data_IF_417003389758
#
_entry.id   IF_417003389758
#
_cell.length_a   1.000
_cell.length_b   1.000
_cell.length_c   1.000
_cell.angle_alpha   90.00
_cell.angle_beta   90.00
_cell.angle_gamma   90.00
#
_symmetry.space_group_name_H-M   'P 1'
#
loop_
_entity.id
_entity.type
_entity.pdbx_description
1 polymer ?
#
# COMPACT_ATOMS: atom_id res chain seq x y z
N UNK A 1 -30.64 36.15 -38.39
CA UNK A 1 -31.08 36.56 -36.80
C UNK A 1 -32.43 36.40 -36.17
N UNK A 2 -32.49 35.47 -35.04
CA UNK A 2 -33.98 34.92 -34.73
C UNK A 2 -33.98 35.32 -33.39
N UNK A 3 -34.86 36.44 -33.33
CA UNK A 3 -34.71 37.00 -31.65
C UNK A 3 -35.82 36.02 -31.11
N UNK A 4 -35.20 35.12 -30.07
CA UNK A 4 -36.28 34.35 -29.00
C UNK A 4 -36.93 35.39 -27.96
N UNK A 5 -37.96 35.23 -28.46
CA UNK A 5 -39.43 35.59 -27.54
C UNK A 5 -39.33 35.31 -25.96
N UNK A 6 -38.65 35.23 -25.26
CA UNK A 6 -38.97 35.20 -24.04
C UNK A 6 -40.42 35.21 -23.39
N UNK A 7 -41.01 34.59 -23.03
CA UNK A 7 -42.60 34.59 -22.80
C UNK A 7 -42.28 34.41 -20.99
N UNK A 8 -42.51 35.97 -20.76
CA UNK A 8 -42.99 36.11 -19.17
C UNK A 8 -43.71 35.35 -18.56
N UNK A 9 -44.28 35.13 -17.40
CA UNK A 9 -45.13 33.96 -16.63
C UNK A 9 -46.24 34.78 -16.50
N UNK A 10 -47.23 34.56 -16.59
CA UNK A 10 -48.79 35.19 -17.30
C UNK A 10 -49.55 35.35 -15.65
N UNK A 11 -48.74 36.12 -14.83
CA UNK A 11 -49.45 36.34 -13.34
C UNK A 11 -50.34 37.21 -13.18
N UNK A 12 -51.73 37.02 -13.73
CA UNK A 12 -52.87 37.54 -13.45
C UNK A 12 -53.33 38.88 -12.03
N UNK A 13 -52.35 39.46 -11.78
CA UNK A 13 -52.41 40.84 -10.62
C UNK A 13 -52.11 42.25 -11.38
N UNK A 14 -53.07 42.86 -11.22
CA UNK A 14 -52.70 44.33 -11.72
C UNK A 14 -52.02 45.10 -10.88
N UNK A 15 -51.42 44.60 -9.59
CA UNK A 15 -50.07 45.49 -9.06
C UNK A 15 -49.47 44.22 -8.71
N UNK A 16 -48.08 44.59 -9.22
CA UNK A 16 -46.65 43.47 -8.61
C UNK A 16 -46.25 44.11 -6.96
N UNK A 17 -45.68 43.53 -6.29
CA UNK A 17 -45.32 44.27 -4.94
C UNK A 17 -44.00 43.43 -5.09
N UNK A 18 -42.84 43.75 -4.64
CA UNK A 18 -41.37 43.61 -4.62
C UNK A 18 -41.42 42.64 -3.32
N UNK A 19 -41.46 41.17 -3.86
CA UNK A 19 -41.02 39.93 -2.63
C UNK A 19 -40.03 40.11 -1.16
N UNK A 20 -39.36 41.33 -1.54
CA UNK A 20 -38.25 41.31 -0.44
C UNK A 20 -38.82 42.76 0.66
N UNK A 21 -39.19 43.76 -0.28
CA UNK A 21 -39.23 44.89 1.01
C UNK A 21 -41.11 45.23 0.83
N UNK A 22 -41.95 44.63 -0.16
CA UNK A 22 -42.90 44.44 -0.27
C UNK A 22 -44.07 46.28 -0.75
N UNK A 23 -42.87 46.72 -1.66
CA UNK A 23 -43.18 47.97 -2.17
C UNK A 23 -44.08 47.45 -3.31
N UNK A 24 -44.85 48.69 -3.97
CA UNK A 24 -45.82 48.36 -5.06
C UNK A 24 -44.04 48.73 -6.38
N UNK A 25 -44.53 47.87 -6.98
CA UNK A 25 -43.47 48.03 -8.91
C UNK A 25 -44.03 49.12 -8.97
N UNK A 26 -42.97 49.57 -10.14
CA UNK A 26 -43.17 50.62 -10.55
C UNK A 26 -44.32 50.43 -12.10
N UNK A 27 -43.64 49.14 -12.62
CA UNK A 27 -44.22 48.36 -13.49
C UNK A 27 -43.78 46.64 -14.03
N UNK A 28 -44.78 46.10 -14.06
CA UNK A 28 -44.46 44.81 -14.20
C UNK A 28 -43.23 44.65 -15.31
N UNK A 29 -41.98 43.82 -15.28
CA UNK A 29 -41.02 43.56 -15.43
C UNK A 29 -39.59 44.91 -15.02
N UNK A 30 -39.91 45.79 -14.19
CA UNK A 30 -39.09 46.83 -13.41
C UNK A 30 -38.77 45.73 -12.47
N UNK A 31 -37.33 46.29 -11.92
CA UNK A 31 -36.67 45.65 -10.46
C UNK A 31 -37.28 47.12 -9.52
N UNK A 32 -37.58 46.20 -8.23
CA UNK A 32 -37.44 47.13 -7.38
C UNK A 32 -36.67 48.43 -7.28
N UNK A 33 -37.04 49.92 -7.22
CA UNK A 33 -36.38 50.76 -6.75
C UNK A 33 -35.41 51.18 -5.53
N UNK A 34 -35.81 50.32 -4.46
CA UNK A 34 -35.55 50.35 -2.83
C UNK A 34 -34.61 48.99 -2.72
N UNK A 35 -34.66 47.95 -3.16
CA UNK A 35 -34.08 47.21 -3.35
C UNK A 35 -32.68 46.85 -4.72
N UNK A 36 -31.62 46.19 -4.50
CA UNK A 36 -30.88 46.24 -5.47
C UNK A 36 -31.29 44.76 -6.15
N UNK A 37 -30.93 44.99 -7.19
CA UNK A 37 -31.75 43.75 -8.67
C UNK A 37 -31.30 42.69 -8.33
N UNK A 38 -31.84 41.57 -8.42
CA UNK A 38 -31.40 40.19 -8.59
C UNK A 38 -30.14 40.22 -9.05
N UNK A 39 -29.15 39.41 -8.52
CA UNK A 39 -27.80 38.95 -9.51
C UNK A 39 -28.18 38.06 -10.77
N UNK A 40 -27.02 38.67 -11.84
CA UNK A 40 -27.74 38.23 -13.02
C UNK A 40 -27.26 36.21 -12.57
N UNK A 41 -27.97 35.86 -13.28
CA UNK A 41 -27.88 34.72 -13.38
C UNK A 41 -26.04 34.39 -13.68
N UNK A 42 -25.34 33.10 -12.87
CA UNK A 42 -23.87 32.88 -12.97
C UNK A 42 -24.02 32.19 -14.66
N UNK A 43 -22.56 33.15 -14.88
CA UNK A 43 -22.67 32.92 -16.96
C UNK A 43 -22.53 31.41 -17.11
N UNK A 44 -21.87 30.30 -16.14
CA UNK A 44 -22.34 29.15 -16.70
C UNK A 44 -23.13 28.44 -15.22
N UNK A 45 -24.23 27.80 -15.90
CA UNK A 45 -24.75 27.23 -14.27
C UNK A 45 -24.84 25.52 -14.42
N UNK A 46 -24.16 25.42 -15.42
CA UNK A 46 -23.76 23.83 -15.40
C UNK A 46 -22.41 23.41 -15.37
N UNK A 47 -21.64 24.62 -14.80
CA UNK A 47 -20.08 24.66 -14.23
C UNK A 47 -20.09 24.06 -13.19
N UNK A 48 -19.77 22.64 -12.88
CA UNK A 48 -19.76 22.08 -11.71
C UNK A 48 -18.08 22.33 -11.10
N UNK A 49 -17.67 21.43 -9.91
CA UNK A 49 -17.14 21.81 -8.94
C UNK A 49 -15.57 22.18 -9.65
N UNK A 50 -15.23 23.86 -8.95
CA UNK A 50 -14.00 24.08 -9.77
C UNK A 50 -12.96 23.46 -9.42
N UNK A 51 -12.06 23.39 -9.83
CA UNK A 51 -10.59 22.04 -9.58
C UNK A 51 -10.06 22.16 -8.44
N UNK A 52 -10.08 24.27 -8.08
CA UNK A 52 -9.52 24.29 -6.86
C UNK A 52 -10.60 23.62 -5.29
N UNK A 53 -11.52 23.96 -5.32
CA UNK A 53 -12.41 23.50 -4.29
C UNK A 53 -12.80 22.14 -4.39
N UNK A 54 -12.54 21.28 -5.48
CA UNK A 54 -12.28 19.85 -5.47
C UNK A 54 -10.99 19.57 -4.65
N UNK A 55 -10.31 19.99 -4.83
CA UNK A 55 -8.65 19.82 -4.19
C UNK A 55 -8.82 19.47 -3.08
N UNK A 56 -9.55 21.02 -2.26
CA UNK A 56 -9.61 21.14 -1.39
C UNK A 56 -10.40 20.34 -0.09
N UNK A 57 -11.47 20.12 -1.34
CA UNK A 57 -12.63 18.96 -0.58
C UNK A 57 -11.39 17.73 0.05
N UNK A 58 -10.93 17.17 -1.59
CA UNK A 58 -10.77 15.81 -1.31
C UNK A 58 -9.15 15.59 -0.52
N UNK A 59 -8.89 16.52 -0.25
CA UNK A 59 -7.25 17.04 0.56
C UNK A 59 -8.24 16.76 1.97
N UNK A 60 -9.10 17.45 2.26
CA UNK A 60 -9.70 17.83 3.50
C UNK A 60 -10.41 16.25 3.96
N UNK A 61 -11.04 15.17 3.27
CA UNK A 61 -11.61 13.87 3.75
C UNK A 61 -10.03 12.93 3.80
N UNK A 62 -8.83 13.34 2.97
CA UNK A 62 -8.26 12.46 3.04
C UNK A 62 -7.19 12.71 4.07
N UNK A 63 -7.34 13.99 4.50
CA UNK A 63 -6.56 14.35 6.10
C UNK A 63 -7.55 13.72 7.05
N UNK A 64 -8.73 13.81 7.30
CA UNK A 64 -9.41 13.35 8.24
C UNK A 64 -9.80 11.41 8.42
N UNK A 65 -9.42 10.45 7.25
CA UNK A 65 -9.14 9.33 7.51
C UNK A 65 -7.89 8.91 7.61
N UNK A 66 -7.02 9.38 7.64
CA UNK A 66 -5.56 9.47 8.26
C UNK A 66 -5.70 9.86 9.48
N UNK A 67 -6.38 10.71 9.93
CA UNK A 67 -6.24 10.86 11.10
C UNK A 67 -6.75 9.81 12.14
N UNK A 68 -8.04 9.37 11.38
CA UNK A 68 -8.88 8.28 11.90
C UNK A 68 -7.91 7.22 12.24
N UNK A 69 -7.19 6.60 10.75
CA UNK A 69 -6.44 5.76 10.85
C UNK A 69 -5.58 5.66 11.80
N UNK A 70 -4.35 6.85 12.34
CA UNK A 70 -3.94 7.03 12.89
C UNK A 70 -4.36 6.41 14.58
N UNK A 71 -5.63 7.15 15.04
CA UNK A 71 -6.40 7.27 16.59
C UNK A 71 -6.85 5.89 16.45
N UNK A 72 -7.45 4.84 15.39
CA UNK A 72 -7.82 3.59 15.51
C UNK A 72 -6.69 2.67 15.53
N UNK A 73 -5.69 2.83 14.82
CA UNK A 73 -4.63 1.51 14.66
C UNK A 73 -3.55 1.77 15.38
N UNK A 74 -3.83 2.88 16.51
CA UNK A 74 -2.52 3.02 17.73
C UNK A 74 -0.98 3.06 16.61
N UNK A 75 -1.49 3.47 15.39
CA UNK A 75 0.12 3.89 13.98
C UNK A 75 0.86 4.88 15.21
N UNK A 76 2.13 4.70 15.91
CA UNK A 76 3.41 5.79 16.00
C UNK A 76 3.69 6.44 14.97
N UNK A 77 3.36 7.68 14.28
CA UNK A 77 4.01 7.90 12.93
C UNK A 77 5.38 7.98 13.29
N UNK A 78 6.00 7.74 14.26
CA UNK A 78 7.30 7.59 14.57
C UNK A 78 7.95 6.15 13.87
N UNK A 79 7.58 5.36 13.74
CA UNK A 79 7.93 4.27 13.48
C UNK A 79 7.87 3.59 11.56
N UNK A 80 7.24 4.97 11.04
CA UNK A 80 7.18 4.80 9.52
C UNK A 80 8.23 5.68 9.13
N UNK A 81 8.97 6.48 9.76
CA UNK A 81 10.52 7.33 9.27
C UNK A 81 11.34 6.45 9.27
N UNK A 82 11.37 5.48 9.80
CA UNK A 82 12.60 4.56 10.33
C UNK A 82 13.01 3.77 8.84
N UNK A 83 11.85 3.51 8.13
CA UNK A 83 12.05 2.89 6.92
C UNK A 83 12.21 3.68 5.76
N UNK A 84 12.51 4.70 6.05
CA UNK A 84 13.37 5.74 4.95
C UNK A 84 14.56 5.75 4.72
N UNK A 85 15.28 5.09 5.38
CA UNK A 85 16.68 5.10 5.49
C UNK A 85 16.89 3.95 6.42
N UNK A 86 17.87 3.54 4.93
CA UNK A 86 18.46 2.09 5.23
C UNK A 86 17.63 0.85 4.37
N UNK A 87 18.48 0.47 3.60
CA UNK A 87 18.15 -1.40 2.92
C UNK A 87 16.37 -1.64 2.12
N UNK A 88 17.46 -2.10 0.79
CA UNK A 88 16.67 -2.57 -0.19
C UNK A 88 15.35 -3.47 0.44
N UNK A 89 14.27 -3.23 0.14
CA UNK A 89 13.27 -3.74 -0.02
C UNK A 89 13.02 -5.24 -0.32
N UNK A 90 12.96 -6.56 0.70
CA UNK A 90 12.47 -7.71 0.54
C UNK A 90 11.45 -8.01 0.29
N UNK A 91 11.24 -8.58 -0.69
CA UNK A 91 9.22 -9.53 -1.03
C UNK A 91 9.04 -9.90 0.35
N UNK A 92 7.85 -8.79 0.49
CA UNK A 92 7.23 -9.39 1.76
C UNK A 92 6.10 -10.67 0.98
N UNK A 93 6.61 -11.84 1.59
CA UNK A 93 5.51 -13.31 1.64
C UNK A 93 4.78 -13.06 2.88
N UNK A 94 3.42 -13.10 2.60
CA UNK A 94 2.78 -13.19 3.86
C UNK A 94 3.62 -14.35 5.07
N UNK A 95 3.58 -14.00 6.15
CA UNK A 95 4.25 -15.07 7.41
C UNK A 95 3.08 -15.66 7.87
N UNK A 96 2.43 -16.56 7.29
CA UNK A 96 2.02 -17.64 7.78
C UNK A 96 2.64 -18.36 9.26
N UNK A 97 3.09 -17.96 10.03
CA UNK A 97 2.90 -18.22 11.08
C UNK A 97 3.91 -20.11 11.36
N UNK A 98 3.28 -21.04 10.51
CA UNK A 98 3.27 -22.41 10.52
C UNK A 98 4.09 -23.28 9.36
N UNK A 99 5.26 -22.55 8.94
CA UNK A 99 6.44 -23.20 8.38
C UNK A 99 7.93 -23.40 8.32
N UNK A 100 8.08 -24.50 9.12
CA UNK A 100 9.08 -25.29 9.28
C UNK A 100 10.29 -25.24 8.26
N UNK A 101 10.89 -24.44 7.69
CA UNK A 101 11.46 -25.09 6.35
C UNK A 101 12.80 -26.32 6.88
N UNK A 102 13.25 -27.10 6.66
CA UNK A 102 13.88 -28.27 6.59
C UNK A 102 14.89 -28.69 5.74
N UNK A 103 16.32 -28.96 6.23
CA UNK A 103 17.03 -28.90 5.23
C UNK A 103 17.50 -30.65 5.06
N UNK A 104 17.82 -31.38 4.33
CA UNK A 104 18.32 -32.67 4.50
C UNK A 104 19.15 -32.91 3.12
N UNK A 105 19.65 -34.40 3.93
CA UNK A 105 21.19 -34.50 2.36
C UNK A 105 20.28 -35.21 1.66
N UNK A 106 19.95 -35.34 0.78
CA UNK A 106 18.90 -36.12 -0.58
C UNK A 106 20.40 -37.48 -0.92
N UNK A 107 21.29 -37.29 -1.15
CA UNK A 107 21.70 -38.79 -1.65
C UNK A 107 22.51 -39.35 -0.75
N UNK A 108 22.85 -40.88 -0.73
CA UNK A 108 22.91 -42.01 -0.26
C UNK A 108 24.40 -41.70 1.19
N UNK A 109 25.27 -40.41 0.85
CA UNK A 109 26.45 -39.95 1.35
C UNK A 109 26.70 -39.04 0.70
N UNK A 110 27.23 -38.02 1.82
CA UNK A 110 27.30 -36.61 1.04
C UNK A 110 28.84 -36.04 2.50
N UNK A 111 29.33 -36.18 1.33
CA UNK A 111 31.01 -35.20 2.06
C UNK A 111 31.14 -33.77 2.80
N UNK A 112 31.27 -33.76 3.84
CA UNK A 112 31.23 -32.81 4.57
C UNK A 112 32.91 -32.51 4.66
N UNK A 113 33.29 -30.70 4.05
CA UNK A 113 34.40 -30.86 3.86
C UNK A 113 34.91 -29.58 4.70
N UNK A 114 36.02 -29.49 4.91
CA UNK A 114 36.63 -28.14 5.48
C UNK A 114 36.43 -26.48 4.98
N UNK A 115 37.05 -26.96 3.76
CA UNK A 115 36.61 -25.60 2.62
C UNK A 115 35.49 -26.07 1.57
N UNK A 116 35.43 -24.78 0.64
CA UNK A 116 34.62 -24.94 -0.43
C UNK A 116 35.07 -25.20 -1.89
N UNK A 117 35.17 -26.38 -1.68
CA UNK A 117 36.43 -27.28 -2.99
C UNK A 117 36.34 -28.48 -2.74
N UNK A 118 36.13 -28.85 -4.34
CA UNK A 118 36.10 -30.67 -4.43
C UNK A 118 37.64 -31.16 -4.46
N UNK A 119 38.54 -30.48 -4.48
CA UNK A 119 39.91 -30.49 -5.01
C UNK A 119 41.31 -30.55 -3.95
N UNK A 120 41.08 -29.03 -3.39
CA UNK A 120 41.95 -28.77 -2.25
C UNK A 120 41.69 -28.73 -1.11
N UNK A 121 40.23 -29.04 -0.48
CA UNK A 121 39.93 -29.22 0.82
C UNK A 121 39.79 -31.14 1.16
N UNK A 122 39.72 -31.03 2.36
CA UNK A 122 39.74 -32.15 3.19
C UNK A 122 38.90 -32.69 3.72
N UNK A 123 38.30 -34.20 3.26
CA UNK A 123 36.41 -34.66 3.86
C UNK A 123 37.11 -34.30 5.66
N UNK A 124 36.21 -34.14 6.16
CA UNK A 124 35.84 -34.10 7.63
C UNK A 124 35.14 -35.12 7.85
N UNK A 125 34.07 -35.35 7.02
CA UNK A 125 32.81 -36.15 7.69
C UNK A 125 32.21 -36.84 6.56
N UNK A 126 31.64 -37.68 6.65
CA UNK A 126 30.20 -38.05 5.77
C UNK A 126 29.06 -38.72 6.39
N UNK A 127 28.20 -37.59 5.77
CA UNK A 127 26.95 -37.75 5.94
C UNK A 127 25.89 -38.55 5.69
N UNK A 128 25.00 -39.30 6.68
CA UNK A 128 24.30 -40.36 5.27
C UNK A 128 22.69 -39.89 4.88
N UNK A 129 22.10 -40.26 3.99
CA UNK A 129 20.84 -39.41 3.41
C UNK A 129 19.90 -39.27 4.81
N UNK A 130 18.98 -38.21 4.33
CA UNK A 130 18.06 -37.85 5.50
C UNK A 130 18.77 -37.25 6.72
N UNK A 131 19.79 -37.18 6.74
CA UNK A 131 20.72 -36.34 7.54
C UNK A 131 20.55 -34.85 7.97
N UNK A 132 19.17 -34.71 8.50
CA UNK A 132 18.96 -32.82 8.92
C UNK A 132 19.94 -31.81 9.35
N UNK A 133 19.76 -31.11 8.02
CA UNK A 133 20.87 -30.18 8.46
C UNK A 133 20.17 -28.56 8.45
N UNK A 134 21.31 -27.52 9.40
CA UNK A 134 21.13 -25.97 9.81
C UNK A 134 22.57 -25.31 8.66
N UNK A 135 21.62 -24.61 7.50
CA UNK A 135 22.45 -23.57 6.87
C UNK A 135 22.87 -22.75 7.54
N UNK A 136 24.40 -22.71 7.67
CA UNK A 136 24.71 -21.38 8.60
C UNK A 136 25.50 -20.16 7.53
N UNK A 137 25.52 -20.46 5.96
CA UNK A 137 25.92 -19.52 4.83
C UNK A 137 25.93 -19.97 3.30
N UNK A 138 26.35 -19.69 2.48
CA UNK A 138 26.53 -19.89 1.04
C UNK A 138 27.68 -19.58 0.42
N UNK A 139 28.45 -20.08 -0.44
CA UNK A 139 29.70 -19.34 -0.82
C UNK A 139 29.89 -19.98 -2.19
N UNK A 140 28.84 -19.62 -3.56
CA UNK A 140 28.86 -20.00 -4.52
C UNK A 140 27.81 -21.80 -4.72
N UNK A 141 28.59 -22.66 -4.82
CA UNK A 141 27.86 -24.01 -4.92
C UNK A 141 28.16 -24.25 -3.43
N UNK A 142 28.30 -24.04 -2.90
CA UNK A 142 28.47 -24.64 -1.18
C UNK A 142 27.57 -23.70 -0.19
N UNK A 143 27.38 -24.74 0.76
CA UNK A 143 26.51 -24.30 1.73
C UNK A 143 27.45 -25.27 3.06
N UNK A 144 27.78 -23.88 3.94
CA UNK A 144 27.98 -24.14 5.33
C UNK A 144 27.03 -24.45 6.23
N UNK A 145 27.10 -25.99 6.75
CA UNK A 145 26.04 -26.44 7.20
C UNK A 145 26.51 -26.99 8.84
N UNK A 146 25.63 -27.16 9.69
CA UNK A 146 25.78 -27.56 10.85
C UNK A 146 24.52 -28.99 11.14
N UNK A 147 25.33 -30.07 10.81
CA UNK A 147 24.43 -31.35 10.93
C UNK A 147 23.77 -31.45 12.27
N UNK A 148 22.67 -32.10 12.25
CA UNK A 148 21.58 -32.48 13.57
C UNK A 148 21.54 -34.10 13.07
N UNK A 149 22.45 -34.55 13.36
CA UNK A 149 22.47 -36.34 13.70
C UNK A 149 21.13 -36.90 14.10
N UNK A 150 20.45 -37.60 13.37
CA UNK A 150 19.07 -38.46 14.85
C UNK A 150 19.83 -39.65 15.57
N UNK A 151 20.74 -39.60 15.38
CA UNK A 151 22.00 -40.64 16.55
C UNK A 151 22.24 -40.06 17.55
N UNK A 152 22.61 -39.99 18.77
CA UNK A 152 23.67 -39.94 19.74
C UNK A 152 24.43 -39.24 19.33
N UNK A 153 24.72 -38.63 17.99
CA UNK A 153 26.43 -37.99 17.66
C UNK A 153 26.75 -36.80 17.72
N UNK A 154 27.71 -36.42 17.61
CA UNK A 154 28.07 -35.16 17.77
C UNK A 154 27.79 -33.98 16.53
N UNK A 155 26.95 -32.70 16.84
CA UNK A 155 26.63 -32.10 15.62
C UNK A 155 27.87 -31.73 14.88
N UNK A 156 28.03 -31.95 13.61
CA UNK A 156 29.30 -31.25 12.84
C UNK A 156 29.02 -30.41 12.12
N UNK A 157 30.23 -29.48 11.68
CA UNK A 157 30.22 -27.57 10.91
C UNK A 157 31.49 -28.16 10.06
N UNK A 158 30.41 -27.90 8.50
CA UNK A 158 31.76 -27.93 7.75
C UNK A 158 30.72 -27.60 6.30
N UNK A 159 31.48 -27.46 4.74
CA UNK A 159 31.33 -27.13 4.04
C UNK A 159 30.20 -28.49 3.03
N UNK A 160 29.16 -28.34 2.37
CA UNK A 160 28.72 -29.21 1.65
C UNK A 160 28.75 -28.71 0.39
N UNK A 161 28.18 -29.38 -0.64
CA UNK A 161 27.99 -29.41 -2.01
C UNK A 161 26.52 -28.84 -1.63
N UNK A 162 25.60 -27.83 -2.20
CA UNK A 162 24.49 -26.85 -2.16
C UNK A 162 23.56 -28.12 -2.50
N UNK A 163 23.42 -28.74 -4.22
CA UNK A 163 23.00 -29.40 -4.87
C UNK A 163 22.97 -30.49 -4.18
N UNK A 164 23.47 -31.13 -3.03
CA UNK A 164 22.98 -32.70 -2.13
C UNK A 164 21.83 -31.95 -1.47
N UNK A 165 21.62 -30.79 -0.90
CA UNK A 165 20.56 -30.94 0.04
C UNK A 165 19.12 -30.30 -0.43
N UNK A 166 18.88 -31.19 0.04
CA UNK A 166 16.59 -31.06 -0.45
C UNK A 166 16.33 -30.05 0.86
N UNK A 167 15.39 -28.93 0.53
CA UNK A 167 14.62 -28.21 1.22
C UNK A 167 13.68 -29.25 1.53
N UNK A 168 12.50 -29.31 2.61
CA UNK A 168 11.26 -30.05 2.54
C UNK A 168 10.23 -29.04 3.33
N UNK A 169 9.34 -28.61 3.04
CA UNK A 169 7.99 -27.82 4.08
C UNK A 169 7.25 -28.80 4.64
N UNK A 170 7.43 -28.28 5.46
CA UNK A 170 6.82 -29.18 6.57
C UNK A 170 5.64 -28.22 8.02
#
# INVERSE_FOLDING_TARGET
MSSSKTSYPNTKREYQYCDTCGSLLPAPGFFCIQCDPPEPPEPDPEKGLNFSQAYLRITLLVLIFMVVVVVKLEINPLSLFHDLSTDEVPLQVAEDEDYEMFFKVNVSFANLRDAPNTKTSTILFVLPQGTEVEILGKKGKWSKIRSKPAAKELARTGWLASKLIDSEIK
#
